data_IF_695103814967
#
_entry.id   IF_695103814967
#
_cell.length_a   1.000
_cell.length_b   1.000
_cell.length_c   1.000
_cell.angle_alpha   90.00
_cell.angle_beta   90.00
_cell.angle_gamma   90.00
#
_symmetry.space_group_name_H-M   'P 1'
#
loop_
_entity.id
_entity.type
_entity.pdbx_description
1 polymer ?
#
# COMPACT_ATOMS: atom_id res chain seq x y z
N UNK A 1 -26.02 27.52 -23.54
CA UNK A 1 -25.47 26.89 -22.38
C UNK A 1 -26.74 26.50 -21.57
N UNK A 2 -27.08 25.11 -21.60
CA UNK A 2 -27.84 24.75 -20.89
C UNK A 2 -27.41 24.16 -19.83
N UNK A 3 -28.51 24.74 -18.61
CA UNK A 3 -28.24 24.34 -16.80
C UNK A 3 -29.02 22.80 -16.93
N UNK A 4 -27.84 22.02 -16.51
CA UNK A 4 -28.10 20.40 -16.21
C UNK A 4 -28.76 20.46 -14.72
N UNK A 5 -30.42 20.09 -14.28
CA UNK A 5 -30.49 20.28 -13.38
C UNK A 5 -30.97 18.91 -12.75
N UNK A 6 -30.04 18.36 -11.85
CA UNK A 6 -29.91 17.73 -10.52
C UNK A 6 -31.13 17.34 -9.85
N UNK A 7 -31.28 16.15 -9.94
CA UNK A 7 -32.53 15.26 -8.70
C UNK A 7 -32.01 14.50 -8.19
N UNK A 8 -32.21 14.68 -7.06
CA UNK A 8 -31.75 13.44 -5.57
C UNK A 8 -32.74 12.12 -6.24
N UNK A 9 -32.26 10.74 -6.14
CA UNK A 9 -33.10 9.63 -6.59
C UNK A 9 -32.91 9.11 -5.10
N UNK A 10 -33.82 8.38 -4.84
CA UNK A 10 -34.15 8.07 -3.62
C UNK A 10 -33.70 6.53 -3.70
N UNK A 11 -32.74 6.27 -2.97
CA UNK A 11 -32.31 4.85 -2.77
C UNK A 11 -32.98 3.92 -1.98
N UNK A 12 -33.49 3.02 -2.67
CA UNK A 12 -34.26 1.67 -1.72
C UNK A 12 -33.62 0.31 -1.19
N UNK A 13 -33.40 0.97 0.11
CA UNK A 13 -32.65 0.06 1.11
C UNK A 13 -33.39 -1.79 1.60
N UNK A 14 -34.45 -1.62 1.25
CA UNK A 14 -34.79 -2.75 1.52
C UNK A 14 -34.63 -3.57 0.59
N UNK A 15 -34.68 -3.23 -0.50
CA UNK A 15 -34.65 -3.98 -1.84
C UNK A 15 -33.05 -4.69 -2.05
N UNK A 16 -32.31 -3.68 -1.58
CA UNK A 16 -31.05 -4.02 -2.09
C UNK A 16 -30.46 -4.96 -0.52
N UNK A 17 -31.19 -4.80 0.46
CA UNK A 17 -30.92 -5.84 1.56
C UNK A 17 -31.42 -7.68 1.55
N UNK A 18 -32.54 -7.23 0.81
CA UNK A 18 -32.86 -8.26 -0.24
C UNK A 18 -32.05 -9.71 -0.92
N UNK A 19 -31.82 -8.34 -1.95
CA UNK A 19 -30.75 -9.02 -2.61
C UNK A 19 -29.23 -9.32 -2.50
N UNK A 20 -28.92 -8.73 -1.52
CA UNK A 20 -27.34 -9.30 -1.03
C UNK A 20 -27.18 -9.70 0.14
N UNK A 21 -28.70 -10.22 0.71
CA UNK A 21 -27.93 -10.64 1.98
C UNK A 21 -28.03 -12.32 1.74
N UNK A 22 -26.89 -12.67 2.41
CA UNK A 22 -26.26 -14.06 2.57
C UNK A 22 -27.41 -14.51 3.66
N UNK A 23 -27.83 -15.78 3.30
CA UNK A 23 -28.77 -16.80 3.95
C UNK A 23 -27.73 -17.68 5.32
N UNK A 24 -29.03 -17.04 6.02
CA UNK A 24 -28.17 -16.72 7.30
C UNK A 24 -28.76 -18.79 8.00
N UNK A 25 -27.37 -19.54 8.33
CA UNK A 25 -27.48 -20.92 8.56
C UNK A 25 -27.29 -20.60 9.95
N UNK A 26 -28.30 -21.37 11.14
CA UNK A 26 -28.35 -21.14 12.11
C UNK A 26 -27.22 -22.41 12.69
N UNK A 27 -26.07 -21.86 13.43
CA UNK A 27 -25.40 -22.17 13.58
C UNK A 27 -25.38 -23.14 15.14
N UNK A 28 -25.19 -24.40 15.00
CA UNK A 28 -25.43 -25.45 15.78
C UNK A 28 -24.04 -25.46 17.03
N UNK A 29 -24.77 -24.69 18.65
CA UNK A 29 -23.56 -24.34 18.81
C UNK A 29 -23.14 -25.95 19.44
N UNK A 30 -22.13 -26.56 19.37
CA UNK A 30 -21.15 -28.35 19.88
C UNK A 30 -20.70 -27.93 20.78
N UNK A 31 -20.51 -28.66 21.92
CA UNK A 31 -20.20 -28.38 23.13
C UNK A 31 -18.82 -28.41 23.71
N UNK A 32 -18.12 -28.15 22.67
CA UNK A 32 -16.69 -27.74 22.92
C UNK A 32 -16.44 -26.68 22.30
N UNK A 33 -16.51 -25.30 23.08
CA UNK A 33 -16.18 -24.17 22.89
C UNK A 33 -14.43 -24.11 23.33
N UNK A 34 -13.42 -23.63 22.66
CA UNK A 34 -12.01 -23.07 23.35
C UNK A 34 -12.02 -22.33 24.13
N UNK A 35 -13.14 -21.56 24.93
CA UNK A 35 -13.14 -20.79 25.88
C UNK A 35 -13.93 -21.17 27.06
N UNK A 36 -14.29 -22.36 27.44
CA UNK A 36 -15.25 -22.64 27.92
C UNK A 36 -14.37 -21.88 29.46
N UNK A 37 -14.52 -21.99 31.00
CA UNK A 37 -13.83 -22.13 32.00
C UNK A 37 -13.33 -23.59 32.59
N UNK A 38 -11.89 -23.62 32.47
CA UNK A 38 -11.63 -24.82 33.18
C UNK A 38 -12.05 -24.59 34.82
N UNK A 39 -13.04 -25.53 35.30
CA UNK A 39 -13.51 -26.04 37.03
C UNK A 39 -12.60 -27.26 36.98
N UNK A 40 -11.75 -26.90 37.87
CA UNK A 40 -10.31 -28.05 38.37
C UNK A 40 -11.42 -28.90 39.61
N UNK A 41 -11.77 -30.31 39.77
CA UNK A 41 -12.14 -31.01 40.46
C UNK A 41 -10.95 -31.96 40.68
N UNK A 42 -11.02 -31.97 42.36
CA UNK A 42 -9.67 -32.78 42.72
C UNK A 42 -10.68 -34.20 42.80
N UNK A 43 -9.49 -35.48 42.45
CA UNK A 43 -9.79 -36.53 42.90
C UNK A 43 -8.88 -37.15 43.40
N UNK A 44 -8.55 -37.59 44.55
CA UNK A 44 -7.05 -38.53 44.89
C UNK A 44 -7.59 -40.17 44.59
N UNK A 45 -6.43 -40.32 43.92
CA UNK A 45 -5.25 -41.70 44.74
C UNK A 45 -6.83 -43.25 43.97
N UNK A 46 -5.69 -43.71 42.89
CA UNK A 46 -5.76 -45.45 43.42
C UNK A 46 -4.53 -45.92 42.65
N UNK A 47 -3.40 -46.52 43.34
CA UNK A 47 -2.49 -47.49 42.41
C UNK A 47 -3.43 -48.63 41.72
N UNK A 48 -2.31 -48.79 40.50
CA UNK A 48 -2.44 -50.36 40.00
C UNK A 48 -1.47 -50.73 39.04
N UNK A 49 -0.47 -51.06 39.69
CA UNK A 49 0.72 -52.38 38.36
C UNK A 49 0.51 -52.30 36.71
N UNK A 50 2.18 -52.42 36.68
CA UNK A 50 2.29 -52.69 35.60
C UNK A 50 2.45 -53.79 34.72
N UNK A 51 2.14 -54.00 33.44
CA UNK A 51 3.21 -54.45 32.37
C UNK A 51 2.16 -53.97 31.16
N UNK A 52 3.31 -54.15 29.87
CA UNK A 52 4.45 -55.05 29.67
C UNK A 52 4.38 -55.73 27.94
N UNK A 53 5.07 -55.05 27.50
CA UNK A 53 5.34 -56.36 25.64
C UNK A 53 4.46 -56.46 24.75
N UNK A 54 4.73 -56.41 23.81
CA UNK A 54 5.50 -56.04 22.92
C UNK A 54 5.11 -56.76 21.38
N UNK A 55 5.58 -56.21 19.80
CA UNK A 55 5.42 -56.88 18.67
C UNK A 55 4.38 -57.44 18.23
N UNK A 56 4.09 -57.71 17.02
CA UNK A 56 4.82 -57.86 15.84
C UNK A 56 3.61 -57.97 14.51
N UNK A 57 3.90 -57.12 12.81
CA UNK A 57 3.66 -57.82 12.23
C UNK A 57 3.10 -58.68 11.64
N UNK A 58 1.98 -58.94 10.20
CA UNK A 58 2.32 -59.67 8.91
C UNK A 58 0.89 -59.83 7.73
N UNK A 59 1.30 -59.00 6.69
CA UNK A 59 0.92 -59.69 5.62
C UNK A 59 -0.40 -60.62 4.82
N UNK A 60 -1.37 -61.21 4.08
CA UNK A 60 -0.92 -60.39 2.83
C UNK A 60 -2.35 -61.21 1.97
N UNK A 61 -2.37 -60.28 0.76
CA UNK A 61 -2.82 -61.11 -0.44
C UNK A 61 -4.39 -60.72 -0.56
N UNK A 62 -4.58 -60.75 -1.98
CA UNK A 62 -4.48 -60.46 -3.46
C UNK A 62 -5.31 -60.37 -4.36
N UNK A 63 -5.08 -59.72 -5.31
CA UNK A 63 -6.46 -59.82 -7.13
C UNK A 63 -5.78 -58.94 -7.90
N UNK A 64 -5.53 -59.71 -9.40
CA UNK A 64 -5.13 -59.37 -10.28
C UNK A 64 -6.33 -59.46 -11.76
N UNK A 65 -6.42 -58.02 -11.91
CA UNK A 65 -7.34 -58.10 -13.20
C UNK A 65 -5.90 -57.18 -14.24
N UNK A 66 -6.76 -57.76 -15.31
CA UNK A 66 -5.76 -57.78 -16.79
C UNK A 66 -5.56 -56.43 -17.46
N UNK A 67 -4.21 -56.08 -17.75
CA UNK A 67 -3.24 -55.57 -18.69
C UNK A 67 -4.22 -54.77 -19.93
N UNK A 68 -5.03 -53.39 -19.94
CA UNK A 68 -5.26 -53.14 -21.25
C UNK A 68 -4.42 -52.20 -22.84
N UNK A 69 -3.39 -52.39 -22.37
CA UNK A 69 -2.29 -51.86 -23.58
C UNK A 69 -2.12 -52.61 -24.42
N UNK A 70 -2.77 -53.85 -25.15
CA UNK A 70 -2.46 -54.51 -26.34
C UNK A 70 -3.74 -54.05 -27.43
N UNK A 71 -4.18 -52.90 -27.37
CA UNK A 71 -4.74 -52.08 -28.48
C UNK A 71 -4.16 -51.03 -29.08
N UNK A 72 -2.87 -50.32 -29.00
CA UNK A 72 -2.15 -49.10 -29.40
C UNK A 72 -1.57 -49.61 -30.60
N UNK A 73 -1.05 -50.00 -30.98
CA UNK A 73 0.20 -50.72 -31.84
C UNK A 73 -0.81 -50.80 -33.65
N UNK A 74 -1.88 -50.06 -33.60
CA UNK A 74 -1.91 -49.64 -35.02
C UNK A 74 -2.45 -48.46 -35.37
N UNK A 75 -1.99 -47.49 -35.97
CA UNK A 75 -1.69 -46.20 -37.00
C UNK A 75 -1.59 -44.79 -36.42
N UNK A 76 -0.42 -44.72 -36.61
CA UNK A 76 -0.87 -42.77 -36.52
C UNK A 76 -0.46 -42.53 -35.14
N UNK A 77 1.10 -41.74 -34.27
CA UNK A 77 1.49 -40.94 -33.35
C UNK A 77 0.39 -39.48 -33.50
N UNK A 78 -0.56 -39.15 -32.52
CA UNK A 78 -0.95 -38.12 -32.15
C UNK A 78 -0.27 -36.94 -32.44
N UNK A 79 1.16 -36.89 -32.13
CA UNK A 79 2.11 -35.79 -32.03
C UNK A 79 2.49 -34.96 -33.25
N UNK A 80 2.07 -36.25 -34.62
CA UNK A 80 2.21 -35.67 -35.75
C UNK A 80 1.36 -34.68 -36.38
N UNK A 81 -0.01 -35.00 -35.87
CA UNK A 81 -0.92 -34.14 -36.33
C UNK A 81 -1.30 -32.69 -35.74
N UNK A 82 -1.04 -32.69 -34.54
CA UNK A 82 -0.79 -31.76 -34.17
C UNK A 82 0.39 -30.35 -34.49
N UNK A 83 1.54 -30.95 -35.40
CA UNK A 83 2.92 -30.46 -35.71
C UNK A 83 1.83 -30.16 -37.25
N UNK A 84 1.94 -30.94 -37.71
CA UNK A 84 0.80 -30.63 -39.27
C UNK A 84 0.07 -29.57 -39.04
N UNK A 85 -1.19 -29.02 -38.24
CA UNK A 85 -2.02 -28.47 -38.27
C UNK A 85 -1.66 -26.94 -37.72
N UNK A 86 -0.14 -26.93 -37.24
CA UNK A 86 0.67 -25.46 -36.73
C UNK A 86 0.86 -25.04 -38.34
N UNK A 87 1.38 -25.70 -38.94
CA UNK A 87 2.22 -24.73 -40.16
C UNK A 87 1.25 -24.03 -41.49
N UNK A 88 -0.04 -23.98 -40.95
CA UNK A 88 -0.77 -23.58 -42.20
C UNK A 88 -1.59 -21.94 -41.18
N UNK A 89 -1.08 -21.53 -39.96
CA UNK A 89 -2.04 -20.03 -40.06
C UNK A 89 -0.91 -19.74 -39.77
N UNK A 90 -1.12 -18.11 -40.63
CA UNK A 90 -0.25 -16.90 -39.56
C UNK A 90 -0.77 -16.44 -39.05
N UNK A 91 -0.01 -16.17 -37.73
CA UNK A 91 -1.00 -15.23 -36.38
C UNK A 91 -1.16 -14.05 -36.50
N UNK A 92 -2.16 -13.21 -37.02
CA UNK A 92 -2.38 -11.78 -36.79
C UNK A 92 -2.02 -11.18 -35.37
N UNK A 93 -1.41 -10.22 -34.93
CA UNK A 93 -1.25 -9.31 -33.67
C UNK A 93 -1.22 -9.72 -32.47
N UNK A 94 -0.77 -10.94 -32.13
CA UNK A 94 -0.27 -11.20 -30.72
C UNK A 94 1.09 -10.13 -30.26
N UNK A 95 1.87 -9.88 -31.02
CA UNK A 95 3.01 -9.00 -30.47
C UNK A 95 2.38 -7.31 -30.37
N UNK A 96 1.32 -7.05 -31.46
CA UNK A 96 0.19 -5.43 -31.63
C UNK A 96 -0.40 -5.47 -30.10
N UNK A 97 -1.06 -6.62 -29.47
CA UNK A 97 -1.81 -6.66 -28.34
C UNK A 97 -1.19 -6.53 -27.33
N UNK A 98 0.07 -7.35 -27.18
CA UNK A 98 1.19 -7.11 -26.24
C UNK A 98 1.88 -5.93 -26.05
N UNK A 99 2.04 -5.29 -26.98
CA UNK A 99 2.99 -3.98 -27.16
C UNK A 99 1.64 -2.75 -27.20
N UNK A 100 0.43 -2.99 -27.64
CA UNK A 100 -0.69 -2.28 -26.89
C UNK A 100 -1.04 -2.41 -25.41
N UNK A 101 -0.93 -3.73 -24.50
CA UNK A 101 -1.18 -3.92 -22.90
C UNK A 101 -0.08 -3.43 -22.42
N UNK A 102 1.13 -3.20 -22.99
CA UNK A 102 2.17 -2.78 -22.26
C UNK A 102 2.11 -1.26 -22.02
N UNK A 103 2.06 -0.81 -23.11
CA UNK A 103 1.51 0.86 -23.83
C UNK A 103 0.62 0.90 -22.54
N UNK A 104 -0.39 0.46 -22.21
CA UNK A 104 -1.60 0.76 -21.51
C UNK A 104 -0.88 1.03 -19.94
N UNK A 105 -0.20 -0.23 -19.49
CA UNK A 105 0.05 -0.07 -17.97
C UNK A 105 1.19 1.13 -18.01
N UNK A 106 2.00 1.78 -18.59
CA UNK A 106 2.17 2.86 -18.24
C UNK A 106 1.39 4.37 -18.43
N UNK A 107 2.05 4.69 -17.38
CA UNK A 107 1.85 6.66 -17.37
C UNK A 107 1.30 7.01 -18.00
N UNK A 108 0.66 8.03 -19.35
CA UNK A 108 1.04 8.33 -20.63
C UNK A 108 1.38 10.00 -20.00
N UNK A 109 1.98 10.83 -21.05
CA UNK A 109 2.05 12.03 -21.04
C UNK A 109 1.23 13.49 -20.96
N UNK A 110 -0.32 12.79 -20.82
CA UNK A 110 -1.91 13.35 -20.18
C UNK A 110 -1.41 13.62 -18.67
N UNK A 111 -0.69 12.72 -18.08
CA UNK A 111 -1.02 12.46 -16.51
C UNK A 111 -0.14 14.10 -15.73
N UNK A 112 -0.40 14.74 -15.19
CA UNK A 112 0.66 15.83 -14.47
C UNK A 112 1.52 14.94 -13.63
N UNK A 113 2.90 15.29 -13.67
CA UNK A 113 3.82 14.50 -13.13
C UNK A 113 4.11 15.01 -11.66
N UNK A 114 4.19 14.47 -10.54
CA UNK A 114 4.37 15.08 -8.86
C UNK A 114 5.66 16.20 -8.87
N UNK A 115 6.44 16.19 -9.73
CA UNK A 115 7.52 17.33 -9.87
C UNK A 115 7.16 18.71 -10.14
N UNK A 116 6.26 18.82 -11.00
CA UNK A 116 5.39 20.09 -11.03
C UNK A 116 4.23 20.52 -9.61
N UNK A 117 3.61 19.58 -9.47
CA UNK A 117 2.96 19.97 -7.64
C UNK A 117 3.83 20.03 -6.81
N UNK A 118 5.20 19.34 -6.62
CA UNK A 118 6.20 19.54 -5.61
C UNK A 118 6.69 21.12 -5.64
N UNK A 119 7.19 21.62 -6.51
CA UNK A 119 7.31 22.76 -6.76
C UNK A 119 5.64 24.26 -6.03
N UNK A 120 4.67 23.78 -6.53
CA UNK A 120 3.84 24.68 -5.65
C UNK A 120 3.65 24.58 -4.36
N UNK A 121 3.41 23.48 -3.86
CA UNK A 121 3.37 22.97 -2.55
C UNK A 121 4.18 23.84 -1.34
N UNK A 122 5.21 23.69 -1.83
CA UNK A 122 6.72 24.13 -1.42
C UNK A 122 7.06 25.63 -1.27
N UNK A 123 6.31 26.20 -2.21
CA UNK A 123 6.06 28.02 -2.60
C UNK A 123 4.84 28.15 -1.35
N UNK A 124 3.62 27.45 -1.71
CA UNK A 124 2.27 27.75 -0.83
C UNK A 124 2.43 27.80 0.32
N UNK A 125 3.00 26.94 0.98
CA UNK A 125 2.40 26.36 2.48
C UNK A 125 4.53 26.29 3.05
N UNK A 126 4.40 27.93 3.47
CA UNK A 126 5.38 28.46 3.92
C UNK A 126 5.22 28.41 5.40
N UNK A 127 6.08 28.83 6.73
CA UNK A 127 5.83 29.25 7.80
C UNK A 127 6.99 30.08 8.48
N UNK A 128 6.82 31.21 9.40
CA UNK A 128 7.57 32.07 10.34
C UNK A 128 7.94 31.34 11.46
N UNK A 129 7.35 29.87 12.13
CA UNK A 129 6.78 29.28 13.04
C UNK A 129 8.29 28.50 13.20
N UNK A 130 8.83 28.57 14.30
CA UNK A 130 9.88 27.80 14.98
C UNK A 130 9.88 26.07 14.73
N UNK A 131 10.41 25.58 14.03
CA UNK A 131 10.05 24.09 13.14
C UNK A 131 11.11 23.09 14.37
N UNK A 132 10.84 22.00 14.62
CA UNK A 132 11.78 20.84 14.98
C UNK A 132 11.85 19.59 14.27
N UNK A 133 13.15 18.96 14.46
CA UNK A 133 13.63 18.07 14.02
C UNK A 133 14.09 17.10 15.19
N UNK A 134 12.93 15.99 16.24
CA UNK A 134 13.33 14.77 16.39
C UNK A 134 13.45 13.55 16.65
N UNK A 135 14.93 13.97 16.21
CA UNK A 135 15.97 13.14 15.55
C UNK A 135 16.56 12.13 16.57
N UNK A 136 15.78 11.38 17.23
CA UNK A 136 16.71 10.33 18.11
C UNK A 136 18.05 9.67 16.88
N UNK A 137 18.88 9.71 16.85
CA UNK A 137 20.07 9.19 16.47
C UNK A 137 20.75 9.15 17.10
N UNK A 138 20.79 7.90 18.02
CA UNK A 138 21.90 7.57 19.24
C UNK A 138 23.56 7.66 18.37
N UNK A 139 23.66 8.59 18.72
CA UNK A 139 25.53 8.68 18.24
C UNK A 139 25.88 7.41 19.54
N UNK A 140 26.16 6.13 18.71
CA UNK A 140 26.73 5.29 19.42
C UNK A 140 28.53 5.21 19.83
N UNK A 141 28.37 6.26 20.77
CA UNK A 141 29.84 6.40 21.45
C UNK A 141 29.58 6.22 23.16
N UNK A 142 30.13 5.42 23.48
CA UNK A 142 30.34 4.88 24.53
C UNK A 142 29.53 3.78 25.89
N UNK A 143 29.55 2.24 25.69
CA UNK A 143 29.33 2.13 27.07
C UNK A 143 30.03 2.26 28.14
N UNK A 144 28.94 2.79 29.01
CA UNK A 144 29.46 2.91 30.95
C UNK A 144 28.63 2.04 31.67
N UNK A 145 29.34 1.04 32.04
CA UNK A 145 28.42 -0.01 32.81
C UNK A 145 27.93 0.54 34.01
N UNK A 146 26.66 0.03 34.55
CA UNK A 146 26.28 0.61 35.48
C UNK A 146 26.90 -0.40 36.85
N UNK A 147 27.35 0.67 37.84
CA UNK A 147 27.05 -0.12 38.98
C UNK A 147 28.52 1.31 39.87
N UNK A 148 27.31 1.58 41.23
CA UNK A 148 27.63 1.96 42.57
C UNK A 148 28.66 3.28 42.45
N UNK A 149 27.75 4.22 43.22
CA UNK A 149 28.11 5.13 44.54
C UNK A 149 29.80 5.33 44.60
N UNK A 150 30.28 5.99 43.88
CA UNK A 150 31.38 6.84 45.15
C UNK A 150 31.71 8.10 44.41
N UNK A 151 32.14 9.57 45.36
CA UNK A 151 32.54 10.68 44.95
C UNK A 151 33.40 10.48 44.02
N UNK A 152 32.47 11.66 43.05
CA UNK A 152 32.51 12.10 41.59
C UNK A 152 33.64 13.56 42.25
N UNK A 153 34.64 13.32 42.08
CA UNK A 153 35.70 14.55 42.22
C UNK A 153 34.90 15.97 41.37
N UNK A 154 35.29 17.21 41.42
CA UNK A 154 34.42 18.24 41.38
C UNK A 154 35.64 18.70 39.55
N UNK A 155 36.32 18.21 39.31
CA UNK A 155 36.84 18.28 37.60
C UNK A 155 36.34 17.47 36.83
N UNK A 156 35.60 16.39 37.27
CA UNK A 156 34.60 15.32 36.35
C UNK A 156 33.44 15.87 35.95
N UNK A 157 32.70 16.36 37.42
CA UNK A 157 31.75 17.12 37.17
C UNK A 157 31.60 18.04 36.12
N UNK A 158 32.55 19.39 36.77
CA UNK A 158 32.82 19.99 35.22
C UNK A 158 32.96 19.52 34.00
N UNK A 159 33.65 18.33 33.49
CA UNK A 159 33.88 18.12 32.32
C UNK A 159 32.12 17.42 31.97
N UNK A 160 31.36 16.87 32.84
CA UNK A 160 30.25 16.36 32.59
C UNK A 160 29.27 17.21 32.36
N UNK A 161 29.14 18.09 33.13
CA UNK A 161 28.46 19.90 32.58
C UNK A 161 28.68 20.26 31.33
N UNK A 162 30.06 20.02 30.87
CA UNK A 162 30.95 20.70 29.54
C UNK A 162 30.02 19.78 28.42
N UNK A 163 29.90 18.53 28.70
CA UNK A 163 29.09 17.66 27.96
C UNK A 163 28.03 18.10 27.76
N UNK A 164 27.57 18.23 28.74
CA UNK A 164 25.78 18.22 28.72
C UNK A 164 25.36 19.63 28.18
N UNK A 165 26.21 20.82 28.57
CA UNK A 165 25.96 21.91 27.81
C UNK A 165 26.18 21.88 26.05
N UNK A 166 27.19 21.18 25.80
CA UNK A 166 27.36 20.60 24.23
C UNK A 166 26.24 19.69 23.56
N UNK A 167 25.92 18.83 24.11
CA UNK A 167 24.84 17.63 23.59
C UNK A 167 23.22 18.88 23.75
N UNK A 168 23.26 19.69 24.65
CA UNK A 168 21.95 20.45 24.82
C UNK A 168 22.14 21.57 23.84
N UNK A 169 22.94 21.93 23.60
CA UNK A 169 23.55 22.75 22.60
C UNK A 169 23.18 22.72 21.25
N UNK A 170 23.37 20.84 20.99
CA UNK A 170 23.05 20.08 19.72
C UNK A 170 21.79 19.87 19.41
N UNK A 171 21.31 19.44 20.69
CA UNK A 171 19.39 19.31 20.70
C UNK A 171 18.47 20.62 20.52
N UNK A 172 18.99 21.61 21.25
CA UNK A 172 18.36 22.75 21.05
C UNK A 172 18.93 23.40 19.53
N UNK A 173 19.71 22.90 18.82
CA UNK A 173 19.73 23.51 17.11
C UNK A 173 19.10 22.68 16.61
N UNK A 174 18.21 21.43 17.36
CA UNK A 174 17.79 20.63 16.24
C UNK A 174 15.98 21.21 16.52
N UNK A 175 15.92 22.06 17.57
CA UNK A 175 14.39 22.47 18.32
C UNK A 175 14.59 24.12 17.53
N UNK A 176 13.90 24.60 17.49
CA UNK A 176 13.20 26.32 17.38
C UNK A 176 14.12 26.47 15.63
N UNK A 177 14.46 25.56 14.53
CA UNK A 177 14.61 25.95 12.78
C UNK A 177 13.81 26.89 12.45
N UNK A 178 13.97 27.49 11.65
CA UNK A 178 13.24 28.56 10.63
C UNK A 178 13.19 27.63 9.66
N UNK A 179 12.32 27.82 8.50
CA UNK A 179 12.07 27.53 7.82
C UNK A 179 12.81 26.67 6.71
N UNK A 180 14.30 27.63 6.68
CA UNK A 180 14.95 27.32 5.47
C UNK A 180 16.06 26.50 6.26
N UNK A 181 16.22 26.72 7.71
CA UNK A 181 17.39 25.61 8.16
C UNK A 181 16.46 23.96 8.21
N UNK A 182 15.28 24.03 8.47
CA UNK A 182 14.48 22.76 8.47
C UNK A 182 15.11 22.92 7.25
N UNK A 183 14.48 23.10 5.68
CA UNK A 183 14.92 22.43 4.48
C UNK A 183 16.45 21.61 4.58
N UNK A 184 17.33 22.74 4.70
CA UNK A 184 18.98 22.57 4.58
C UNK A 184 19.27 21.23 5.27
N UNK A 185 18.73 21.27 6.71
CA UNK A 185 18.78 20.03 7.60
C UNK A 185 18.27 18.53 6.85
N UNK A 186 16.87 18.77 6.16
CA UNK A 186 16.50 17.77 5.61
C UNK A 186 17.33 17.20 4.55
N UNK A 187 17.97 18.23 3.67
CA UNK A 187 18.92 18.25 2.66
C UNK A 187 20.07 17.28 3.16
N UNK A 188 20.77 17.63 4.18
CA UNK A 188 21.93 16.58 5.14
C UNK A 188 21.40 15.81 5.48
N UNK A 189 20.34 15.10 5.71
CA UNK A 189 19.32 13.82 6.32
C UNK A 189 20.03 12.81 4.81
N UNK A 190 19.20 13.68 3.48
CA UNK A 190 19.21 13.03 2.09
C UNK A 190 20.39 12.90 1.74
N UNK A 191 21.83 14.13 1.93
CA UNK A 191 23.14 13.75 1.59
C UNK A 191 23.64 12.25 2.50
N UNK A 192 23.48 12.50 3.85
CA UNK A 192 23.83 11.65 5.11
C UNK A 192 23.53 9.89 4.28
N UNK A 193 22.28 9.94 4.09
CA UNK A 193 21.71 8.65 3.51
C UNK A 193 22.50 8.39 1.98
N UNK A 194 22.74 8.71 1.32
CA UNK A 194 23.72 8.82 -0.24
C UNK A 194 25.05 8.20 0.11
N UNK A 195 25.62 8.62 1.21
CA UNK A 195 26.84 8.40 1.69
C UNK A 195 27.03 7.08 2.34
N UNK A 196 26.02 6.90 3.11
CA UNK A 196 25.69 5.89 4.06
C UNK A 196 25.90 5.11 3.07
N UNK A 197 25.04 4.71 1.87
CA UNK A 197 24.56 3.63 1.01
C UNK A 197 26.00 3.37 -0.10
N UNK A 198 26.54 4.74 -0.19
CA UNK A 198 27.88 4.42 -0.96
C UNK A 198 29.04 3.74 -0.13
N UNK A 199 29.07 4.10 1.12
CA UNK A 199 29.78 3.27 1.94
C UNK A 199 29.49 2.34 2.18
N UNK A 200 28.58 1.22 1.67
CA UNK A 200 27.95 0.39 2.19
C UNK A 200 27.06 -0.50 3.80
N UNK A 201 27.17 0.99 4.09
CA UNK A 201 26.21 1.26 5.48
C UNK A 201 24.61 0.93 5.38
N UNK A 202 24.37 0.12 5.13
CA UNK A 202 23.21 -0.41 4.64
C UNK A 202 21.96 -0.09 5.97
N UNK A 203 22.53 -0.84 6.93
CA UNK A 203 21.89 -0.35 8.34
C UNK A 203 21.30 0.91 8.88
N UNK A 204 22.46 1.15 8.47
CA UNK A 204 22.66 3.20 8.71
C UNK A 204 21.59 3.80 7.95
N UNK A 205 21.83 3.70 7.00
CA UNK A 205 20.37 3.80 5.60
C UNK A 205 19.09 3.87 5.72
N UNK A 206 19.09 2.65 6.23
CA UNK A 206 17.29 2.35 6.48
C UNK A 206 17.04 2.74 7.88
N UNK A 207 18.00 2.92 8.88
CA UNK A 207 17.70 3.83 10.24
C UNK A 207 17.67 5.19 10.11
N UNK A 208 18.09 6.15 8.94
CA UNK A 208 17.92 7.60 8.31
C UNK A 208 16.52 7.69 7.59
N UNK A 209 16.27 6.54 6.97
CA UNK A 209 14.94 6.67 6.71
C UNK A 209 13.87 6.40 7.44
N UNK A 210 13.83 5.37 8.11
CA UNK A 210 13.08 5.21 9.52
C UNK A 210 12.99 6.51 10.27
N UNK A 211 14.03 7.18 10.61
CA UNK A 211 13.77 8.16 11.33
C UNK A 211 13.10 9.83 10.81
N UNK A 212 13.74 9.38 9.35
CA UNK A 212 13.13 10.59 8.37
C UNK A 212 11.36 10.34 8.25
N UNK A 213 10.67 8.51 8.26
CA UNK A 213 9.85 8.81 7.60
C UNK A 213 8.35 9.10 9.21
N UNK A 214 9.98 9.05 10.31
CA UNK A 214 8.98 9.09 11.59
C UNK A 214 8.60 10.54 11.96
N UNK A 215 8.86 11.92 11.31
CA UNK A 215 9.10 13.64 11.27
C UNK A 215 7.29 13.49 10.54
N UNK A 216 6.84 12.94 9.79
CA UNK A 216 5.48 12.94 9.09
C UNK A 216 4.17 12.34 9.89
N UNK A 217 4.65 12.18 11.72
CA UNK A 217 3.79 11.53 12.41
C UNK A 217 3.58 12.95 13.13
N UNK A 218 4.52 13.90 12.63
CA UNK A 218 4.61 15.35 13.67
C UNK A 218 4.14 16.33 13.15
N UNK A 219 2.50 16.64 13.44
CA UNK A 219 1.90 17.59 13.02
C UNK A 219 2.03 18.82 14.10
N UNK A 220 3.47 19.26 14.59
CA UNK A 220 3.56 20.89 15.24
C UNK A 220 3.97 21.32 13.73
N UNK A 221 3.37 23.09 13.66
CA UNK A 221 3.39 23.71 12.55
C UNK A 221 2.73 23.45 11.37
N UNK A 222 1.01 23.24 11.67
CA UNK A 222 0.61 22.28 11.26
C UNK A 222 0.24 22.84 9.17
N UNK A 223 0.26 24.27 9.34
CA UNK A 223 0.54 24.97 8.13
C UNK A 223 1.70 24.48 7.43
N UNK A 224 2.64 24.30 7.95
CA UNK A 224 4.04 23.74 7.28
C UNK A 224 3.86 22.25 6.90
N UNK A 225 2.89 21.40 7.52
CA UNK A 225 2.93 19.85 6.93
C UNK A 225 3.12 19.70 5.47
N UNK A 226 1.96 20.31 4.81
CA UNK A 226 2.36 19.94 3.05
C UNK A 226 3.48 19.59 2.86
N UNK A 227 4.52 20.83 2.60
CA UNK A 227 5.73 21.08 2.56
C UNK A 227 6.90 20.09 3.28
N UNK A 228 6.36 19.75 4.32
CA UNK A 228 7.49 19.07 5.03
C UNK A 228 7.23 17.40 4.60
N UNK A 229 5.64 17.19 4.44
CA UNK A 229 5.76 15.97 3.50
C UNK A 229 6.54 15.63 2.13
N UNK A 230 6.03 17.16 1.59
CA UNK A 230 7.20 17.06 -0.16
C UNK A 230 8.37 16.57 0.48
N UNK A 231 9.43 17.32 1.38
CA UNK A 231 10.59 17.04 1.07
C UNK A 231 10.96 15.28 2.24
N UNK A 232 10.02 15.10 3.34
CA UNK A 232 10.65 13.47 3.29
C UNK A 232 10.38 12.73 2.79
N UNK A 233 9.52 12.95 1.66
CA UNK A 233 9.05 11.83 0.46
C UNK A 233 10.08 12.08 -0.60
N UNK A 234 10.55 12.74 -1.14
CA UNK A 234 11.78 12.58 -1.51
C UNK A 234 12.99 11.92 -1.20
N UNK A 235 13.72 11.54 0.33
CA UNK A 235 14.16 11.07 0.85
C UNK A 235 13.95 9.46 0.59
N UNK A 236 12.78 8.74 1.15
CA UNK A 236 11.91 7.48 0.65
C UNK A 236 12.20 7.66 -0.50
N UNK A 237 11.84 8.02 -1.34
CA UNK A 237 11.98 7.65 -2.98
C UNK A 237 12.98 7.60 -3.49
N UNK A 238 14.33 8.46 -2.67
CA UNK A 238 15.79 8.27 -3.09
C UNK A 238 15.93 7.29 -2.26
N UNK A 239 15.61 6.51 -1.10
CA UNK A 239 15.93 5.15 -1.01
C UNK A 239 15.54 3.80 -1.35
N UNK A 240 13.97 3.69 -1.84
CA UNK A 240 13.36 3.08 -2.99
C UNK A 240 14.25 2.89 -3.94
N UNK A 241 14.57 4.00 -5.14
CA UNK A 241 15.43 3.68 -6.09
C UNK A 241 16.52 2.86 -5.64
N UNK A 242 17.04 3.34 -4.59
CA UNK A 242 18.78 2.78 -4.38
C UNK A 242 18.84 1.28 -4.12
N UNK A 243 17.87 0.64 -3.03
CA UNK A 243 17.12 -0.38 -2.96
C UNK A 243 16.67 -1.18 -3.84
N UNK A 244 15.93 -0.58 -4.98
CA UNK A 244 15.41 -1.15 -6.20
C UNK A 244 16.53 -1.55 -7.46
N UNK A 245 17.82 -0.26 -7.58
CA UNK A 245 18.83 -0.61 -8.50
C UNK A 245 19.68 -1.29 -7.55
N UNK A 246 19.70 -1.65 -6.47
CA UNK A 246 20.93 -2.54 -6.05
C UNK A 246 20.51 -4.23 -5.85
N UNK A 247 19.30 -4.19 -6.45
CA UNK A 247 18.43 -5.74 -6.47
C UNK A 247 18.39 -6.02 -7.85
N UNK A 248 17.96 -4.82 -8.70
CA UNK A 248 18.27 -4.76 -10.21
C UNK A 248 19.61 -5.55 -10.47
N UNK A 249 20.57 -4.76 -9.94
CA UNK A 249 22.03 -5.15 -10.59
C UNK A 249 22.36 -6.40 -10.27
N UNK A 250 21.57 -7.01 -8.56
CA UNK A 250 22.04 -8.68 -8.54
C UNK A 250 21.32 -9.76 -9.85
N UNK A 251 20.43 -9.05 -10.33
CA UNK A 251 19.88 -9.86 -11.30
C UNK A 251 20.51 -10.14 -13.03
N UNK A 252 20.99 -8.90 -13.04
CA UNK A 252 21.88 -8.55 -14.39
C UNK A 252 23.02 -9.31 -14.81
N UNK A 253 23.38 -9.96 -13.76
CA UNK A 253 24.89 -10.90 -13.92
C UNK A 253 24.61 -12.26 -14.18
N UNK A 254 24.64 -13.10 -15.17
CA UNK A 254 25.39 -12.84 -16.31
C UNK A 254 24.96 -12.20 -17.73
N UNK A 255 23.72 -12.01 -17.56
CA UNK A 255 23.03 -11.45 -18.90
C UNK A 255 21.69 -10.28 -18.42
N UNK A 256 21.87 -8.78 -18.76
CA UNK A 256 20.71 -7.74 -18.17
C UNK A 256 19.30 -8.65 -18.53
N UNK A 257 18.09 -8.18 -17.74
CA UNK A 257 17.15 -8.88 -17.17
C UNK A 257 16.12 -7.72 -18.48
N UNK A 258 15.54 -7.82 -19.12
CA UNK A 258 14.40 -7.26 -19.84
C UNK A 258 14.13 -6.62 -19.28
N UNK A 259 13.55 -4.87 -19.53
CA UNK A 259 12.89 -3.92 -18.93
C UNK A 259 11.16 -4.58 -18.49
N UNK A 260 10.70 -5.91 -19.09
CA UNK A 260 9.10 -6.25 -19.00
C UNK A 260 9.68 -7.86 -18.35
N UNK A 261 11.17 -7.69 -17.69
CA UNK A 261 11.23 -9.52 -16.80
C UNK A 261 9.92 -9.98 -15.98
N UNK A 262 9.65 -11.25 -15.51
CA UNK A 262 8.91 -11.49 -15.11
C UNK A 262 9.20 -12.37 -13.46
N UNK A 263 8.69 -12.25 -12.38
CA UNK A 263 9.51 -12.72 -11.36
C UNK A 263 10.12 -13.99 -11.08
N UNK A 264 9.55 -15.29 -12.49
CA UNK A 264 10.05 -16.43 -12.56
C UNK A 264 11.56 -16.19 -13.41
N UNK A 265 11.86 -15.06 -14.03
CA UNK A 265 13.47 -14.82 -14.58
C UNK A 265 14.01 -14.31 -13.34
N UNK A 266 13.91 -13.74 -12.49
CA UNK A 266 14.61 -13.34 -11.11
C UNK A 266 15.32 -14.44 -10.60
N UNK A 267 17.20 -14.39 -10.30
CA UNK A 267 17.94 -15.46 -9.89
C UNK A 267 17.45 -15.30 -8.17
N UNK A 268 17.44 -16.56 -7.64
CA UNK A 268 16.76 -16.75 -6.15
C UNK A 268 17.82 -15.88 -5.13
N UNK A 269 19.33 -15.40 -5.43
CA UNK A 269 19.87 -14.95 -4.32
C UNK A 269 19.30 -13.26 -4.35
N UNK A 270 18.85 -12.73 -5.82
CA UNK A 270 18.04 -11.43 -5.94
C UNK A 270 16.53 -11.16 -5.22
N UNK A 271 15.88 -12.39 -5.21
CA UNK A 271 14.60 -12.87 -4.69
C UNK A 271 14.46 -12.79 -3.25
N UNK A 272 15.81 -13.42 -2.47
CA UNK A 272 16.25 -13.40 -0.83
C UNK A 272 16.82 -12.49 -0.46
N UNK A 273 17.47 -11.74 -1.02
CA UNK A 273 17.72 -10.10 -0.64
C UNK A 273 16.77 -9.39 -0.82
N UNK A 274 15.90 -9.09 -1.50
CA UNK A 274 14.29 -8.59 -2.02
C UNK A 274 13.52 -8.66 -0.57
N UNK A 275 13.12 -10.62 -0.30
CA UNK A 275 12.84 -10.71 0.90
C UNK A 275 13.17 -10.29 2.04
N UNK A 276 14.33 -10.00 2.15
CA UNK A 276 15.06 -9.72 3.24
C UNK A 276 14.92 -8.21 3.86
N UNK A 277 15.14 -7.30 2.64
CA UNK A 277 14.15 -6.27 3.17
C UNK A 277 12.88 -6.11 3.42
N UNK A 278 12.14 -6.91 2.93
CA UNK A 278 10.43 -6.61 3.34
C UNK A 278 10.18 -7.29 4.29
N UNK A 279 11.25 -8.22 5.35
CA UNK A 279 11.14 -8.69 6.59
C UNK A 279 11.56 -7.75 7.35
N UNK A 280 12.89 -6.71 7.11
CA UNK A 280 13.50 -5.74 8.20
C UNK A 280 12.65 -4.45 7.60
N UNK A 281 11.60 -4.27 6.96
CA UNK A 281 10.76 -2.89 7.05
C UNK A 281 9.14 -4.04 7.96
N UNK A 282 9.26 -4.62 7.86
CA UNK A 282 8.01 -5.68 8.47
C UNK A 282 8.32 -5.47 10.17
N UNK A 283 9.72 -5.85 10.22
CA UNK A 283 9.51 -5.75 11.85
C UNK A 283 10.42 -4.51 12.53
N UNK A 284 9.30 -3.57 11.38
CA UNK A 284 9.64 -1.61 12.17
C UNK A 284 8.11 -1.73 12.84
N UNK A 285 8.01 -1.47 14.53
CA UNK A 285 7.13 -1.62 15.25
C UNK A 285 5.75 -0.27 14.66
N UNK A 286 6.69 0.93 14.39
CA UNK A 286 5.82 2.07 14.63
C UNK A 286 5.22 1.85 12.96
N UNK A 287 3.97 2.55 12.91
CA UNK A 287 2.73 2.42 12.10
C UNK A 287 3.50 3.09 10.93
N UNK A 288 3.43 4.63 11.17
CA UNK A 288 3.96 5.26 10.03
C UNK A 288 5.53 5.30 9.87
N UNK A 289 6.28 5.21 10.03
CA UNK A 289 7.76 4.77 9.67
C UNK A 289 7.38 2.93 8.63
N UNK A 290 7.03 2.18 9.15
CA UNK A 290 6.59 1.22 8.68
C UNK A 290 5.84 1.31 7.41
N UNK A 291 4.97 1.98 7.11
CA UNK A 291 4.10 2.39 6.43
C UNK A 291 4.57 2.86 5.50
N UNK A 292 5.68 4.23 5.35
CA UNK A 292 6.34 5.02 4.58
C UNK A 292 7.30 4.26 3.72
N UNK A 293 8.16 3.21 4.51
CA UNK A 293 8.90 2.84 3.51
C UNK A 293 8.49 1.18 3.29
N UNK A 294 7.83 1.00 3.58
CA UNK A 294 7.06 -0.19 2.76
C UNK A 294 6.55 0.47 1.45
N UNK A 295 5.81 1.18 1.09
CA UNK A 295 5.15 1.94 -0.31
C UNK A 295 6.43 2.41 -1.02
N UNK A 296 7.77 2.93 -0.25
CA UNK A 296 8.95 3.23 -0.77
C UNK A 296 9.43 2.53 -1.53
N UNK A 297 9.28 0.76 -1.20
CA UNK A 297 10.06 -0.45 -1.63
C UNK A 297 8.63 -1.31 -2.52
N UNK A 298 7.30 -0.43 -3.25
CA UNK A 298 6.28 -1.38 -3.61
C UNK A 298 7.15 -1.62 -4.86
N UNK A 299 7.67 -0.87 -5.49
CA UNK A 299 8.30 -1.52 -6.80
C UNK A 299 9.26 -2.46 -6.96
N UNK A 300 10.08 -2.92 -5.11
CA UNK A 300 10.54 -3.88 -5.31
C UNK A 300 9.87 -5.67 -5.37
N UNK A 301 8.30 -5.17 -5.25
CA UNK A 301 7.87 -6.29 -5.63
C UNK A 301 7.51 -7.31 -6.74
N UNK A 302 7.90 -6.23 -7.52
CA UNK A 302 8.20 -7.02 -8.93
C UNK A 302 9.38 -8.51 -9.05
N UNK A 303 10.18 -8.18 -7.88
CA UNK A 303 11.02 -9.58 -7.88
C UNK A 303 10.60 -10.28 -7.54
N UNK A 304 9.28 -10.48 -6.64
CA UNK A 304 9.24 -11.48 -6.01
C UNK A 304 7.96 -12.19 -6.46
N UNK A 305 7.13 -11.46 -7.38
CA UNK A 305 5.59 -12.27 -7.23
C UNK A 305 4.75 -11.10 -8.51
N UNK A 306 4.19 -12.00 -9.59
CA UNK A 306 3.73 -10.94 -10.57
C UNK A 306 2.35 -10.39 -9.92
N UNK A 307 1.52 -10.95 -8.56
CA UNK A 307 0.51 -10.03 -7.83
C UNK A 307 0.74 -9.60 -6.78
N UNK A 308 2.24 -9.77 -6.59
CA UNK A 308 2.74 -8.94 -5.10
C UNK A 308 2.31 -7.56 -4.93
N UNK A 309 2.02 -7.17 -5.69
CA UNK A 309 1.44 -5.09 -5.88
C UNK A 309 0.19 -5.46 -5.59
N UNK A 310 -0.76 -5.95 -5.97
CA UNK A 310 -2.03 -6.03 -6.54
C UNK A 310 -2.34 -6.82 -4.82
N UNK A 311 -1.80 -7.70 -3.86
CA UNK A 311 -1.69 -7.73 -2.26
C UNK A 311 -1.56 -6.77 -1.15
N UNK A 312 0.07 -6.20 -1.84
CA UNK A 312 0.04 -5.36 -1.00
C UNK A 312 -0.72 -3.81 -1.14
N UNK A 313 -1.19 -3.35 -2.26
CA UNK A 313 -1.76 -1.99 -2.02
C UNK A 313 -3.16 -2.07 -1.46
N UNK A 314 -3.78 -3.26 -1.27
CA UNK A 314 -5.15 -2.85 -0.51
C UNK A 314 -5.13 -3.32 0.99
N UNK A 315 -3.41 -4.20 1.31
CA UNK A 315 -3.64 -4.21 2.87
C UNK A 315 -2.41 -2.84 2.98
N UNK A 316 -1.70 -1.87 2.47
CA UNK A 316 -0.84 -1.27 2.84
C UNK A 316 -2.51 0.20 2.70
N UNK A 317 -3.58 0.14 2.16
CA UNK A 317 -4.68 1.22 2.33
C UNK A 317 -5.77 0.84 3.74
N UNK A 318 -5.50 -0.46 3.88
CA UNK A 318 -6.67 -0.82 5.12
C UNK A 318 -5.57 -0.40 6.64
N UNK A 319 -3.97 -0.61 6.50
CA UNK A 319 -3.57 -0.03 7.51
C UNK A 319 -3.31 1.42 7.39
N UNK A 320 -3.52 2.26 6.55
CA UNK A 320 -3.72 3.27 6.92
C UNK A 320 -5.13 4.30 7.41
N UNK A 321 -5.83 3.30 7.40
CA UNK A 321 -6.73 3.46 8.54
C UNK A 321 -6.77 3.65 9.76
N UNK A 322 -5.50 3.18 10.69
CA UNK A 322 -4.90 3.24 11.87
C UNK A 322 -4.47 3.98 12.15
N UNK A 323 -3.78 5.37 10.96
CA UNK A 323 -3.57 6.62 11.04
C UNK A 323 -5.10 7.45 11.85
N UNK A 324 -4.42 8.22 13.33
CA UNK A 324 -5.69 8.88 13.88
C UNK A 324 -5.61 9.93 13.59
N UNK A 325 -4.40 10.96 13.31
CA UNK A 325 -4.75 12.42 12.64
C UNK A 325 -5.22 11.96 10.99
N UNK A 326 -6.32 12.81 11.17
CA UNK A 326 -6.47 12.68 9.40
C UNK A 326 -6.20 13.62 8.47
N UNK A 327 -5.28 14.64 9.18
CA UNK A 327 -4.32 15.25 7.76
C UNK A 327 -3.26 14.05 7.55
N UNK A 328 -2.32 13.50 8.28
CA UNK A 328 -1.34 12.03 8.05
C UNK A 328 -1.72 11.21 7.25
N UNK A 329 -3.28 11.21 7.82
CA UNK A 329 -3.77 10.24 7.24
C UNK A 329 -3.95 10.56 5.63
N UNK A 330 -4.61 11.42 5.31
CA UNK A 330 -4.31 11.68 3.96
C UNK A 330 -3.54 11.76 2.76
N UNK A 331 -2.51 12.24 3.66
CA UNK A 331 -1.32 12.49 3.04
C UNK A 331 -0.48 11.14 2.61
N UNK A 332 -0.80 10.07 3.63
CA UNK A 332 -0.25 8.88 3.56
C UNK A 332 -0.94 7.80 2.21
N UNK A 333 -2.12 8.44 2.62
CA UNK A 333 -3.15 8.07 1.03
C UNK A 333 -2.12 8.72 -0.34
N UNK A 334 -2.39 9.75 -0.05
CA UNK A 334 -1.80 10.63 -1.62
C UNK A 334 -0.53 10.07 -1.63
N UNK A 335 0.64 9.84 -0.88
CA UNK A 335 1.66 8.81 -1.25
C UNK A 335 1.35 7.34 -2.09
N UNK A 336 0.45 6.79 -1.09
CA UNK A 336 0.30 5.44 -1.81
C UNK A 336 -0.45 5.44 -3.23
N UNK A 337 -1.02 6.42 -3.48
CA UNK A 337 -1.77 6.44 -4.78
C UNK A 337 -0.47 6.96 -5.57
N UNK A 338 0.47 7.79 -5.17
CA UNK A 338 1.53 8.11 -6.42
C UNK A 338 2.32 7.08 -6.37
N UNK A 339 3.30 6.29 -5.33
CA UNK A 339 3.88 5.19 -5.89
C UNK A 339 3.19 4.13 -6.61
N UNK A 340 1.66 3.75 -6.18
CA UNK A 340 0.58 3.01 -6.81
C UNK A 340 0.49 3.23 -8.49
N UNK A 341 0.58 4.18 -8.74
CA UNK A 341 -0.08 4.86 -10.19
C UNK A 341 1.85 4.47 -10.96
N UNK A 342 2.81 4.83 -10.25
CA UNK A 342 3.82 4.80 -10.98
C UNK A 342 4.37 3.19 -10.91
N UNK A 343 4.00 2.50 -10.24
CA UNK A 343 4.33 0.96 -10.54
C UNK A 343 3.27 0.15 -11.20
N UNK A 344 1.78 0.07 -10.91
CA UNK A 344 0.93 -0.75 -11.39
C UNK A 344 -0.42 0.15 -11.73
N UNK A 345 -0.42 1.50 -12.62
CA UNK A 345 -1.73 2.06 -13.12
C UNK A 345 -2.76 1.74 -13.39
N UNK A 346 -2.49 0.40 -13.69
CA UNK A 346 -4.06 -0.67 -13.89
C UNK A 346 -4.54 -1.00 -12.72
N UNK A 347 -4.23 -0.72 -11.09
CA UNK A 347 -4.93 -1.26 -10.64
C UNK A 347 -5.51 -0.37 -9.87
N UNK A 348 -6.72 0.08 -10.52
CA UNK A 348 -7.33 1.60 -10.53
C UNK A 348 -8.72 0.86 -9.28
N UNK A 349 -9.03 -0.27 -9.37
CA UNK A 349 -9.96 -0.46 -7.69
C UNK A 349 -9.88 -0.31 -6.31
N UNK A 350 -8.54 -0.38 -5.93
CA UNK A 350 -7.48 -0.49 -4.84
C UNK A 350 -7.34 0.81 -4.71
N UNK A 351 -7.35 1.82 -5.56
CA UNK A 351 -7.16 3.68 -5.75
C UNK A 351 -8.64 3.98 -5.50
N UNK A 352 -9.53 3.74 -6.15
CA UNK A 352 -10.66 3.66 -5.47
C UNK A 352 -11.38 3.06 -4.33
N UNK A 353 -10.72 2.47 -4.13
CA UNK A 353 -11.41 2.04 -2.21
C UNK A 353 -10.84 2.87 -1.43
N UNK A 354 -9.25 3.50 -2.03
CA UNK A 354 -8.39 4.08 -1.09
C UNK A 354 -9.23 5.54 -0.78
N UNK A 355 -9.48 6.39 -1.95
CA UNK A 355 -10.51 7.27 -2.05
C UNK A 355 -11.81 7.34 -1.40
N UNK A 356 -12.93 5.98 -1.85
CA UNK A 356 -13.77 6.09 -0.65
C UNK A 356 -13.38 5.78 0.75
N UNK A 357 -12.15 4.87 1.43
CA UNK A 357 -12.07 5.60 2.58
C UNK A 357 -11.66 6.61 3.22
N UNK A 358 -10.87 7.42 2.38
CA UNK A 358 -10.50 8.84 2.82
C UNK A 358 -12.29 9.69 2.94
N UNK A 359 -13.31 9.51 2.08
CA UNK A 359 -14.64 10.04 2.16
C UNK A 359 -14.83 9.24 3.67
N UNK A 360 -14.80 8.42 3.53
CA UNK A 360 -15.48 7.42 5.00
C UNK A 360 -15.11 8.09 6.56
N UNK A 361 -14.02 8.34 6.54
CA UNK A 361 -12.91 8.72 7.51
C UNK A 361 -13.03 10.30 7.49
N UNK A 362 -13.74 11.23 6.19
CA UNK A 362 -13.69 12.83 6.56
C UNK A 362 -14.47 13.52 7.35
N UNK A 363 -15.06 12.77 8.19
CA UNK A 363 -15.77 13.07 9.40
C UNK A 363 -14.89 13.77 10.65
N UNK A 364 -13.61 12.56 10.68
CA UNK A 364 -12.64 12.75 11.87
C UNK A 364 -12.24 14.17 12.15
N UNK A 365 -12.40 14.94 10.63
CA UNK A 365 -11.54 16.47 11.25
C UNK A 365 -12.56 17.24 11.71
N UNK A 366 -13.67 16.96 12.23
CA UNK A 366 -14.41 17.53 12.86
C UNK A 366 -14.13 16.90 14.58
N UNK A 367 -13.24 15.71 14.80
CA UNK A 367 -13.43 15.39 15.72
C UNK A 367 -12.66 16.15 16.92
N UNK A 368 -12.74 15.65 18.29
CA UNK A 368 -12.46 17.08 19.59
C UNK A 368 -10.87 16.86 19.42
N UNK A 369 -9.97 16.04 19.11
CA UNK A 369 -8.82 15.82 19.30
C UNK A 369 -8.23 16.82 18.07
N UNK A 370 -8.68 16.50 16.81
CA UNK A 370 -8.10 18.33 15.76
C UNK A 370 -9.04 19.35 15.94
N UNK A 371 -9.81 19.66 16.52
CA UNK A 371 -10.55 20.99 17.42
C UNK A 371 -9.01 21.36 18.45
N UNK A 372 -8.88 20.41 19.15
CA UNK A 372 -8.31 21.09 20.26
C UNK A 372 -6.84 21.02 19.58
N UNK A 373 -6.27 20.47 18.77
CA UNK A 373 -5.30 20.73 18.49
C UNK A 373 -4.76 22.13 17.60
N UNK A 374 -5.93 22.55 16.28
CA UNK A 374 -6.02 23.57 15.85
C UNK A 374 -6.65 24.37 16.87
N UNK A 375 -7.03 24.78 17.81
CA UNK A 375 -7.16 25.55 18.79
C UNK A 375 -5.70 26.27 19.46
N UNK A 376 -4.48 25.02 19.99
CA UNK A 376 -3.67 25.18 20.28
C UNK A 376 -2.65 26.09 19.30
N UNK A 377 -2.96 25.58 18.20
CA UNK A 377 -2.15 26.07 17.24
C UNK A 377 -2.37 27.04 16.62
N UNK A 378 -3.77 28.04 16.93
CA UNK A 378 -4.48 29.05 16.59
C UNK A 378 -4.44 29.12 15.05
N UNK A 379 -5.62 27.85 14.46
CA UNK A 379 -5.06 27.57 13.21
C UNK A 379 -6.79 27.49 13.12
N UNK A 380 -7.73 28.15 11.96
CA UNK A 380 -9.38 28.24 11.89
C UNK A 380 -9.37 26.72 10.66
N UNK A 381 -10.70 26.39 10.84
CA UNK A 381 -11.16 25.17 9.97
C UNK A 381 -10.77 25.33 8.48
N UNK A 382 -11.56 26.54 8.48
CA UNK A 382 -11.02 26.74 6.63
C UNK A 382 -9.36 26.82 6.19
N UNK A 383 -8.79 27.42 6.78
CA UNK A 383 -6.68 27.06 6.66
C UNK A 383 -6.67 25.84 6.84
N UNK A 384 -6.90 24.82 7.90
CA UNK A 384 -6.86 23.42 7.79
C UNK A 384 -7.23 22.46 6.79
N UNK A 385 -8.31 22.65 6.24
CA UNK A 385 -9.21 22.24 5.03
C UNK A 385 -8.62 22.70 3.94
N UNK A 386 -7.65 23.68 3.67
CA UNK A 386 -6.47 24.08 2.58
C UNK A 386 -5.47 23.13 2.49
N UNK A 387 -5.28 23.07 3.82
CA UNK A 387 -3.77 21.81 3.91
C UNK A 387 -3.93 20.45 3.32
N UNK A 388 -5.45 19.94 2.94
CA UNK A 388 -5.84 18.52 2.65
C UNK A 388 -5.78 18.65 0.77
N UNK A 389 -5.74 20.23 0.18
CA UNK A 389 -6.18 20.36 -0.89
C UNK A 389 -4.97 19.68 -1.59
N UNK A 390 -3.87 19.91 -1.89
CA UNK A 390 -2.57 18.80 -2.11
C UNK A 390 -2.98 17.73 -2.51
N UNK A 391 -3.21 16.80 -1.07
CA UNK A 391 -3.10 15.61 -1.39
C UNK A 391 -4.61 15.16 -1.78
N UNK A 392 -5.90 15.56 -1.46
CA UNK A 392 -6.94 15.13 -2.50
C UNK A 392 -6.70 15.66 -3.80
N UNK A 393 -6.57 17.09 -4.31
CA UNK A 393 -5.98 16.56 -5.90
C UNK A 393 -5.41 15.81 -6.23
N UNK A 394 -4.06 15.33 -5.76
CA UNK A 394 -3.16 14.34 -6.23
C UNK A 394 -4.37 12.79 -6.18
N UNK A 395 -4.55 12.55 -5.42
CA UNK A 395 -5.34 11.28 -4.84
C UNK A 395 -6.58 11.28 -6.54
N UNK A 396 -7.39 12.69 -6.51
CA UNK A 396 -8.43 12.57 -7.42
C UNK A 396 -8.13 12.60 -9.00
N UNK A 397 -6.62 12.69 -9.14
CA UNK A 397 -5.38 12.80 -10.21
C UNK A 397 -5.23 11.24 -10.77
N UNK A 398 -4.93 10.63 -10.01
CA UNK A 398 -4.75 9.39 -9.44
C UNK A 398 -5.98 8.03 -10.07
N UNK A 399 -7.10 8.44 -9.27
CA UNK A 399 -8.40 8.03 -9.59
C UNK A 399 -8.93 7.87 -10.86
N UNK A 400 -9.16 9.43 -11.01
CA UNK A 400 -9.60 9.98 -12.54
C UNK A 400 -9.40 9.56 -14.02
N UNK A 401 -7.72 9.71 -13.90
CA UNK A 401 -7.13 9.10 -14.78
C UNK A 401 -7.37 7.84 -15.90
N UNK A 402 -7.72 7.96 -16.97
CA UNK A 402 -8.09 6.94 -17.51
C UNK A 402 -9.32 6.10 -17.25
N UNK A 403 -10.24 6.97 -16.59
CA UNK A 403 -11.45 6.29 -15.86
C UNK A 403 -13.12 6.30 -17.41
N UNK A 404 -13.15 4.91 -17.20
CA UNK A 404 -14.10 4.71 -18.18
C UNK A 404 -15.70 5.51 -18.38
N UNK A 405 -15.52 6.10 -19.32
CA UNK A 405 -16.65 6.81 -19.86
C UNK A 405 -18.18 6.89 -19.26
N UNK A 406 -18.56 5.66 -19.15
CA UNK A 406 -19.89 4.90 -18.33
C UNK A 406 -20.33 5.50 -17.39
N UNK A 407 -19.33 5.85 -16.52
CA UNK A 407 -19.87 7.02 -15.07
C UNK A 407 -20.21 8.17 -15.61
N UNK A 408 -19.95 8.84 -16.50
CA UNK A 408 -20.99 9.95 -17.11
C UNK A 408 -21.61 10.42 -17.56
N UNK A 409 -22.04 9.34 -18.70
CA UNK A 409 -23.54 9.39 -19.22
C UNK A 409 -24.41 8.72 -18.82
N UNK A 410 -25.67 9.68 -18.30
CA UNK A 410 -26.99 8.76 -18.15
C UNK A 410 -27.47 8.20 -19.28
N UNK A 411 -27.78 6.80 -18.59
CA UNK A 411 -27.90 5.58 -19.85
C UNK A 411 -29.49 5.94 -20.75
N UNK A 412 -29.33 5.83 -22.24
CA UNK A 412 -29.84 6.43 -23.06
C UNK A 412 -31.14 5.98 -22.45
N UNK A 413 -31.93 6.90 -22.74
CA UNK A 413 -33.66 6.13 -22.81
C UNK A 413 -34.02 5.34 -23.29
N UNK A 414 -34.60 3.76 -22.43
CA UNK A 414 -35.20 2.97 -23.07
C UNK A 414 -36.29 3.34 -23.80
N UNK A 415 -36.30 3.35 -25.41
CA UNK A 415 -37.56 3.42 -26.12
C UNK A 415 -38.49 2.62 -25.57
N UNK A 416 -39.68 3.06 -24.78
CA UNK A 416 -40.66 2.33 -24.52
C UNK A 416 -41.62 1.93 -25.88
N UNK A 417 -41.32 0.47 -26.16
CA UNK A 417 -41.98 -0.07 -27.17
C UNK A 417 -43.48 0.41 -27.29
N UNK A 418 -44.11 1.05 -27.67
CA UNK A 418 -45.67 1.16 -27.89
C UNK A 418 -46.19 0.02 -28.06
N UNK A 419 -47.17 -0.22 -27.22
CA UNK A 419 -47.94 -1.88 -27.89
C UNK A 419 -49.10 -1.54 -29.19
N UNK A 420 -49.15 -2.21 -29.83
CA UNK A 420 -49.94 -2.43 -31.02
C UNK A 420 -51.18 -2.49 -30.52
N UNK A 421 -51.84 -1.67 -31.31
CA UNK A 421 -53.81 -1.27 -31.29
C UNK A 421 -54.03 -2.06 -32.47
N UNK A 422 -55.10 -2.39 -32.21
CA UNK A 422 -56.14 -3.54 -33.00
C UNK A 422 -56.66 -2.68 -34.56
N UNK A 423 -56.54 -3.30 -35.19
CA UNK A 423 -57.22 -3.53 -36.55
C UNK A 423 -58.69 -2.88 -36.10
N UNK A 424 -59.29 -1.62 -37.04
CA UNK A 424 -60.82 -1.52 -37.44
C UNK A 424 -61.01 -0.88 -38.98
N UNK A 425 -60.69 -2.05 -39.63
CA UNK A 425 -61.24 -1.65 -40.69
C UNK A 425 -62.57 -1.05 -41.35
N UNK A 426 -63.07 0.45 -41.84
CA UNK A 426 -64.03 0.36 -42.87
C UNK A 426 -64.13 1.29 -43.83
N UNK A 427 -64.20 0.62 -44.69
CA UNK A 427 -64.24 1.89 -46.16
C UNK A 427 -65.51 2.31 -46.41
N UNK A 428 -64.70 3.70 -47.18
CA UNK A 428 -65.91 4.24 -47.72
C UNK A 428 -66.95 4.29 -48.55
N UNK A 429 -68.06 4.67 -47.93
CA UNK A 429 -69.53 4.49 -48.46
C UNK A 429 -69.25 5.43 -49.75
N UNK A 430 -69.40 5.63 -50.79
CA UNK A 430 -69.63 6.45 -52.09
C UNK A 430 -70.88 6.63 -52.18
N UNK A 431 -71.33 7.69 -52.88
CA UNK A 431 -73.21 7.90 -52.99
C UNK A 431 -73.80 7.79 -54.14
N UNK A 432 -74.77 7.05 -54.25
CA UNK A 432 -76.40 7.82 -54.86
C UNK A 432 -76.65 6.69 -56.36
N UNK A 433 -77.89 6.65 -56.47
CA UNK A 433 -78.64 6.71 -56.58
C UNK A 433 -80.23 6.38 -55.77
#
# INVERSE_FOLDING_TARGET
>A
MAAVQWHSRARRYESELQSCGLEVAPVEFSDYHPLKSITVTDSKSRRGARKGSTSSSSSSSSSVAPDPLSSMLDGTDPLSMFAAASASESPPTLSQSRKRREKEDEVGVDFEPWSSKRGEILARFTTTEKLSINLFMGSEKGKAPSLASSAVSEKVRTRLEELDDLEEGSQRELLNLSQQDYVNRIEELNQSLKEAWASDQKVKALKIVIQCSKLLSDTAVIQFYPSKFVLITDILDTFGRLVYERIWSMCSDPRPLPDSFTADEVNDTAKETCLNWFFKIASIRELIPRLYVEVALLKCNRFLTKCGIQETVPRLTAMIRGIGDPLVAVYARAYLCRIGMEVAPHLKDSLNKNFFDLLGTFRQIHGDSVQNQLVLQRVEIPVYLTLYSPAIHWILQCVSYRAPEVHCHPAPPQTMNDPPHPNRSRSRVQASV
#
